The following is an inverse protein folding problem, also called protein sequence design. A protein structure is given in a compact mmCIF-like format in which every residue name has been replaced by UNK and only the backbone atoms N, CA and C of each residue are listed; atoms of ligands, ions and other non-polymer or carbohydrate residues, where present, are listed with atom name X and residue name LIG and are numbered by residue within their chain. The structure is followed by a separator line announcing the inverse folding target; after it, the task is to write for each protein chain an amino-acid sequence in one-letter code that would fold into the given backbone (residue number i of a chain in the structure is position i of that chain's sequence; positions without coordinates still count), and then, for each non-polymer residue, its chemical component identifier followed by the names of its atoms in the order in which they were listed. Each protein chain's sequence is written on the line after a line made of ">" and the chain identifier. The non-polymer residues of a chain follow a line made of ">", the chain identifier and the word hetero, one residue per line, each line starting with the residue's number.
data_IF_423675250273
#
_entry.id   IF_423675250273
#
_cell.length_a   1.000
_cell.length_b   1.000
_cell.length_c   1.000
_cell.angle_alpha   90.00
_cell.angle_beta   90.00
_cell.angle_gamma   90.00
#
_symmetry.space_group_name_H-M   'P 1'
#
loop_
_entity.id
_entity.type
_entity.pdbx_description
1 polymer ?
#
# COMPACT_ATOMS: atom_id res chain seq x y z
N UNK A 1 -37.08 -9.83 -4.40
CA UNK A 1 -36.54 -10.28 -3.82
C UNK A 1 -35.34 -10.74 -4.12
N UNK A 2 -33.89 -9.86 -4.63
CA UNK A 2 -32.85 -10.27 -4.75
C UNK A 2 -31.53 -10.09 -3.82
N UNK A 3 -31.85 -9.68 -2.48
CA UNK A 3 -30.52 -8.91 -1.70
C UNK A 3 -29.75 -10.06 -1.05
N UNK A 4 -30.12 -11.17 -1.08
CA UNK A 4 -29.26 -12.27 -0.36
C UNK A 4 -28.12 -12.67 -1.15
N UNK A 5 -27.60 -12.72 -2.38
CA UNK A 5 -26.38 -12.26 -3.27
C UNK A 5 -25.55 -11.68 -3.52
N UNK A 6 -26.17 -10.34 -3.57
CA UNK A 6 -24.82 -9.10 -3.29
C UNK A 6 -23.90 -9.51 -2.01
N UNK A 7 -24.27 -9.33 -0.69
CA UNK A 7 -23.94 -9.60 0.65
C UNK A 7 -22.43 -11.08 0.19
N UNK A 8 -23.28 -12.18 -0.67
CA UNK A 8 -22.34 -13.45 -0.84
C UNK A 8 -21.11 -13.11 -1.93
N UNK A 9 -21.42 -12.07 -2.98
CA UNK A 9 -20.63 -11.48 -3.45
C UNK A 9 -19.35 -10.80 -3.20
N UNK A 10 -19.64 -9.98 -2.31
CA UNK A 10 -19.02 -8.73 -1.64
C UNK A 10 -17.76 -9.69 -0.35
N UNK A 11 -18.62 -10.48 0.51
CA UNK A 11 -17.82 -11.34 0.89
C UNK A 11 -16.41 -11.99 0.09
N UNK A 12 -17.02 -12.92 -0.63
CA UNK A 12 -16.07 -13.50 -1.76
C UNK A 12 -15.09 -12.61 -2.39
N UNK A 13 -15.39 -11.64 -2.52
CA UNK A 13 -14.58 -10.50 -3.44
C UNK A 13 -13.67 -9.86 -2.25
N UNK A 14 -13.84 -9.68 -0.80
CA UNK A 14 -13.13 -9.29 0.24
C UNK A 14 -12.47 -10.46 0.62
N UNK A 15 -12.95 -11.40 0.59
CA UNK A 15 -11.76 -12.89 0.91
C UNK A 15 -10.92 -13.11 0.03
N UNK A 16 -11.15 -12.89 -1.36
CA UNK A 16 -9.79 -12.75 -2.13
C UNK A 16 -9.00 -12.28 -2.36
N UNK A 17 -9.06 -10.53 -1.63
CA UNK A 17 -8.13 -9.18 -1.56
C UNK A 17 -7.48 -9.71 -0.40
N UNK A 18 -7.87 -10.29 0.96
CA UNK A 18 -7.59 -10.52 1.92
C UNK A 18 -6.49 -11.54 2.27
N UNK A 19 -7.20 -12.76 1.77
CA UNK A 19 -6.19 -14.21 1.28
C UNK A 19 -5.33 -14.49 1.27
N UNK A 20 -4.75 -13.85 0.16
CA UNK A 20 -3.00 -13.33 -0.39
C UNK A 20 -2.39 -13.00 0.80
N UNK A 21 -2.45 -12.05 1.91
CA UNK A 21 -2.12 -11.52 2.84
C UNK A 21 -2.19 -12.56 3.96
N UNK A 22 -3.57 -13.19 3.86
CA UNK A 22 -3.17 -13.89 5.41
C UNK A 22 -1.99 -15.30 4.90
N UNK A 23 -2.29 -15.91 4.03
CA UNK A 23 -1.30 -16.73 3.53
C UNK A 23 0.27 -16.17 3.26
N UNK A 24 0.21 -14.87 3.15
CA UNK A 24 1.82 -14.63 2.89
C UNK A 24 2.42 -14.17 4.63
N UNK A 25 1.50 -13.86 5.74
CA UNK A 25 1.72 -13.64 6.77
C UNK A 25 1.76 -15.07 7.62
N UNK A 26 0.84 -15.52 7.26
CA UNK A 26 0.89 -17.03 7.72
C UNK A 26 2.16 -18.11 7.49
N UNK A 27 2.39 -18.22 6.41
CA UNK A 27 3.70 -18.78 5.29
C UNK A 27 4.94 -18.01 6.41
N UNK A 28 5.14 -16.48 6.48
CA UNK A 28 6.45 -16.17 6.99
C UNK A 28 6.53 -16.50 9.09
N UNK A 29 4.77 -16.57 9.38
CA UNK A 29 5.41 -16.68 10.78
C UNK A 29 5.80 -18.49 10.80
N UNK A 30 5.00 -19.22 10.17
CA UNK A 30 5.67 -21.07 9.74
C UNK A 30 7.25 -20.77 9.74
N UNK A 31 7.49 -20.08 8.88
CA UNK A 31 9.09 -19.97 8.48
C UNK A 31 9.99 -19.42 9.20
N UNK A 32 9.59 -18.66 10.15
CA UNK A 32 10.30 -17.54 11.14
C UNK A 32 10.41 -18.16 12.37
N UNK A 33 9.64 -19.48 12.43
CA UNK A 33 8.89 -19.90 13.99
C UNK A 33 8.03 -19.22 14.74
N UNK A 34 7.64 -18.15 14.24
CA UNK A 34 6.73 -17.27 14.97
C UNK A 34 6.63 -15.79 14.99
N UNK A 35 6.06 -14.94 15.64
CA UNK A 35 6.42 -13.44 15.61
C UNK A 35 7.20 -13.30 15.95
N UNK A 36 8.28 -12.42 15.45
CA UNK A 36 9.10 -11.59 16.46
C UNK A 36 8.75 -10.67 17.63
N UNK A 37 9.11 -11.14 18.75
CA UNK A 37 8.95 -9.78 19.51
C UNK A 37 9.05 -8.64 19.14
N UNK A 38 7.69 -7.49 19.70
CA UNK A 38 7.60 -6.00 19.00
C UNK A 38 7.21 -5.60 17.35
N UNK A 39 6.81 -6.91 16.56
CA UNK A 39 6.15 -7.04 15.40
C UNK A 39 5.59 -6.03 15.42
N UNK A 40 4.12 -5.89 16.66
CA UNK A 40 3.25 -5.19 16.09
C UNK A 40 3.75 -3.65 16.46
N UNK A 41 4.77 -3.11 17.08
CA UNK A 41 5.02 -2.08 17.17
C UNK A 41 6.37 -1.91 16.01
N UNK A 42 7.04 -2.49 15.35
CA UNK A 42 7.64 -2.68 13.84
C UNK A 42 6.36 -2.09 12.91
N UNK A 43 5.30 -2.57 12.97
CA UNK A 43 4.19 -2.60 12.03
C UNK A 43 3.92 -1.23 11.98
N UNK A 44 3.34 -0.32 12.98
CA UNK A 44 3.01 0.55 13.20
C UNK A 44 3.80 1.66 12.92
N UNK A 45 5.32 1.43 13.49
CA UNK A 45 5.80 2.79 13.16
C UNK A 45 6.39 2.72 11.24
N UNK A 46 6.59 1.30 11.11
CA UNK A 46 6.37 1.02 9.67
C UNK A 46 5.25 2.03 8.65
N UNK A 47 4.16 1.59 8.70
CA UNK A 47 2.74 2.18 8.61
C UNK A 47 2.76 3.37 8.76
N UNK A 48 3.09 4.25 9.77
CA UNK A 48 3.58 5.61 10.16
C UNK A 48 4.27 6.53 9.12
N UNK A 49 5.28 5.88 8.48
CA UNK A 49 6.30 5.90 8.04
C UNK A 49 5.31 5.94 6.32
N UNK A 50 5.31 5.25 6.07
CA UNK A 50 4.59 4.78 5.02
C UNK A 50 3.51 5.58 4.68
N UNK A 51 2.66 5.88 5.32
CA UNK A 51 1.76 7.16 5.65
C UNK A 51 1.54 8.90 5.02
N UNK A 52 2.85 9.12 6.02
CA UNK A 52 3.91 9.78 5.99
C UNK A 52 4.34 10.64 4.46
N UNK A 53 5.15 9.41 3.97
CA UNK A 53 5.43 9.74 2.82
C UNK A 53 4.60 9.70 1.60
N UNK A 54 3.56 9.00 1.58
CA UNK A 54 2.71 8.64 0.73
C UNK A 54 1.67 9.80 0.50
N UNK A 55 1.48 10.79 1.75
CA UNK A 55 0.85 11.71 1.67
C UNK A 55 1.83 12.91 1.35
N UNK A 56 3.21 12.86 1.47
CA UNK A 56 4.33 13.83 0.44
C UNK A 56 3.99 13.78 -0.72
N UNK A 57 3.87 12.18 -1.47
CA UNK A 57 4.08 11.76 -2.91
C UNK A 57 2.77 13.04 -3.40
N UNK A 58 1.70 12.26 -2.33
CA UNK A 58 0.00 12.80 -3.19
C UNK A 58 -0.04 14.42 -2.92
N UNK A 59 1.11 14.91 -1.90
CA UNK A 59 0.90 16.31 -2.10
C UNK A 59 1.48 16.83 -3.54
N UNK A 60 3.25 16.59 -3.80
CA UNK A 60 3.72 17.07 -4.97
C UNK A 60 2.52 16.42 -6.30
N UNK A 61 2.09 15.43 -6.17
CA UNK A 61 1.71 15.10 -7.25
C UNK A 61 0.47 16.18 -7.64
N UNK A 62 -0.24 16.80 -6.55
CA UNK A 62 -1.50 17.69 -6.60
C UNK A 62 -0.71 19.14 -6.77
N UNK A 63 0.38 19.06 -6.22
CA UNK A 63 1.36 20.81 -6.52
C UNK A 63 1.24 20.78 -8.24
N UNK A 64 1.97 19.48 -9.02
CA UNK A 64 2.06 19.44 -10.56
C UNK A 64 0.61 19.81 -10.76
N UNK A 65 -0.25 18.81 -10.28
CA UNK A 65 -2.14 18.55 -11.19
C UNK A 65 -2.05 20.03 -10.90
N UNK A 66 -2.46 20.60 -10.01
CA UNK A 66 -3.01 22.34 -9.78
C UNK A 66 -2.40 23.29 -10.49
N UNK A 67 -1.14 23.03 -10.37
CA UNK A 67 -0.78 23.95 -11.60
C UNK A 67 -1.15 24.21 -12.86
N UNK A 68 -0.81 23.18 -13.79
CA UNK A 68 -1.84 22.86 -14.38
C UNK A 68 -2.97 22.70 -14.83
N UNK A 69 -3.80 23.40 -14.12
CA UNK A 69 -5.14 23.67 -13.96
C UNK A 69 -5.50 25.54 -13.78
N UNK A 70 -4.99 26.04 -13.38
CA UNK A 70 -5.01 27.45 -12.76
C UNK A 70 -6.06 27.45 -11.67
N UNK A 71 -5.31 26.20 -10.23
CA UNK A 71 -6.31 26.54 -9.21
C UNK A 71 -7.32 24.94 -8.82
N UNK A 72 -7.24 24.76 -7.68
CA UNK A 72 -8.08 25.03 -6.45
C UNK A 72 -7.30 24.85 -5.80
N UNK A 73 -6.97 25.78 -4.63
CA UNK A 73 -5.83 25.90 -3.82
C UNK A 73 -6.34 24.41 -2.17
N UNK A 74 -7.94 24.21 -2.16
CA UNK A 74 -8.18 23.64 -1.31
C UNK A 74 -7.81 22.21 -0.70
N UNK A 75 -7.50 21.21 -1.74
CA UNK A 75 -7.06 19.93 -1.82
C UNK A 75 -5.12 19.76 -1.36
N UNK A 76 -4.79 21.00 -1.65
CA UNK A 76 -3.44 21.38 -0.98
C UNK A 76 -3.35 21.97 0.58
N UNK A 77 -4.34 22.26 1.32
CA UNK A 77 -4.36 22.61 2.53
C UNK A 77 -4.22 21.50 3.05
N UNK A 78 -5.48 20.62 2.71
CA UNK A 78 -6.02 19.15 3.88
C UNK A 78 -4.85 18.23 3.64
N UNK A 79 -4.03 18.45 2.10
CA UNK A 79 -2.84 17.61 1.76
C UNK A 79 -1.68 17.90 2.67
N UNK A 80 -1.41 18.98 2.82
CA UNK A 80 -0.41 19.56 4.11
C UNK A 80 -0.77 19.42 5.45
N UNK A 81 -2.11 19.52 6.05
CA UNK A 81 -2.17 19.29 6.93
C UNK A 81 -2.00 17.98 7.26
N UNK A 82 -2.61 16.67 6.68
CA UNK A 82 -2.32 15.43 6.05
C UNK A 82 -0.51 15.25 6.61
N UNK A 83 0.29 15.76 6.34
CA UNK A 83 1.07 15.56 6.25
C UNK A 83 2.07 15.97 7.45
N UNK A 84 1.49 16.95 7.88
CA UNK A 84 1.87 17.71 8.73
C UNK A 84 1.52 16.96 10.55
N UNK A 85 0.40 16.37 10.41
CA UNK A 85 -0.07 15.86 10.85
C UNK A 85 0.60 14.30 11.18
N UNK A 86 1.43 13.64 9.84
CA UNK A 86 1.71 12.38 9.91
C UNK A 86 3.23 12.75 10.23
N UNK A 87 4.12 13.82 10.13
CA UNK A 87 5.28 14.26 10.84
C UNK A 87 5.33 14.47 12.22
N UNK A 88 4.00 14.47 12.34
CA UNK A 88 4.10 15.18 13.94
C UNK A 88 3.83 14.06 14.69
N UNK A 89 2.71 13.29 14.34
CA UNK A 89 2.72 11.71 14.87
C UNK A 89 3.64 10.92 14.88
N UNK A 90 4.62 11.01 13.55
CA UNK A 90 5.63 10.16 13.98
C UNK A 90 6.81 10.58 14.61
N UNK A 91 7.10 12.36 14.76
CA UNK A 91 7.93 12.33 15.78
C UNK A 91 7.33 11.95 16.91
N UNK A 92 6.72 12.68 17.43
CA UNK A 92 5.52 12.21 18.81
C UNK A 92 5.40 10.73 19.21
N UNK A 93 5.31 10.01 18.56
CA UNK A 93 5.24 8.36 18.53
C UNK A 93 6.45 7.46 18.44
N UNK A 94 7.50 8.49 18.04
CA UNK A 94 9.34 7.75 18.36
C UNK A 94 9.61 8.47 19.40
N UNK A 95 9.06 9.53 20.35
CA UNK A 95 9.73 9.90 21.16
C UNK A 95 9.27 9.32 22.03
N UNK A 96 7.86 8.69 22.58
CA UNK A 96 7.46 7.76 23.32
C UNK A 96 8.90 6.32 23.68
N UNK A 97 9.45 6.13 23.20
CA UNK A 97 10.49 4.97 23.69
C UNK A 97 10.24 3.80 23.19
N UNK A 98 8.78 3.20 23.76
CA UNK A 98 7.92 2.37 23.54
C UNK A 98 8.19 1.60 21.23
N UNK A 99 8.67 2.85 21.18
CA UNK A 99 8.60 2.67 19.21
C UNK A 99 9.93 2.83 18.67
N UNK A 100 10.81 2.83 19.74
CA UNK A 100 12.42 2.70 19.30
C UNK A 100 12.37 1.29 19.92
N UNK A 101 12.75 -0.18 18.82
CA UNK A 101 12.73 -1.11 18.91
C UNK A 101 14.10 -1.61 19.28
N UNK A 102 15.17 -0.45 19.75
CA UNK A 102 16.45 -0.74 19.42
C UNK A 102 16.68 0.41 21.04
N UNK A 103 16.99 -0.13 22.23
CA UNK A 103 17.32 0.28 23.35
C UNK A 103 18.41 1.46 23.71
N UNK A 104 19.01 1.50 22.26
CA UNK A 104 19.95 2.72 22.46
C UNK A 104 19.83 3.20 20.98
N UNK A 105 18.84 2.83 20.05
CA UNK A 105 19.12 3.56 18.66
C UNK A 105 18.30 5.26 19.08
N UNK A 106 19.18 5.64 17.92
CA UNK A 106 18.38 7.45 17.69
C UNK A 106 17.44 7.06 16.75
N UNK A 107 16.51 8.07 17.30
CA UNK A 107 14.99 8.35 16.49
C UNK A 107 15.47 8.38 15.07
N UNK A 108 17.08 8.97 14.89
CA UNK A 108 17.12 9.92 13.43
C UNK A 108 17.35 7.98 12.34
N UNK A 109 17.91 7.36 13.15
CA UNK A 109 18.39 5.93 12.73
C UNK A 109 17.02 5.12 12.28
N UNK A 110 16.16 4.85 13.24
CA UNK A 110 14.89 4.68 13.17
C UNK A 110 14.14 4.91 11.92
N UNK A 111 13.91 5.99 11.81
CA UNK A 111 13.27 6.74 10.74
C UNK A 111 14.07 6.61 9.45
N UNK A 112 15.18 6.28 9.58
CA UNK A 112 15.97 6.29 8.34
C UNK A 112 16.02 4.79 7.77
N UNK A 113 15.88 3.81 8.86
CA UNK A 113 15.51 2.04 8.18
C UNK A 113 14.04 2.05 8.02
N UNK A 114 13.37 2.35 8.42
CA UNK A 114 12.10 2.60 7.99
C UNK A 114 11.93 3.44 6.70
N UNK A 115 12.18 3.75 6.30
CA UNK A 115 12.25 5.07 4.70
C UNK A 115 12.78 3.92 3.67
N UNK A 116 13.96 3.36 4.27
CA UNK A 116 14.84 2.51 3.51
C UNK A 116 13.94 0.75 2.90
N UNK A 117 13.31 0.49 4.36
CA UNK A 117 12.27 -0.64 4.04
C UNK A 117 10.80 -0.31 3.52
N UNK A 118 10.81 0.73 3.41
CA UNK A 118 9.82 1.42 2.20
C UNK A 118 9.69 1.46 1.02
N UNK A 119 11.07 2.15 0.88
CA UNK A 119 11.82 2.39 -0.43
C UNK A 119 11.58 0.87 -1.31
N UNK A 120 12.35 -0.36 -0.48
CA UNK A 120 12.51 -1.43 -1.26
C UNK A 120 11.45 -2.55 -1.34
N UNK A 121 10.11 -2.04 -0.24
CA UNK A 121 8.80 -2.54 -0.38
C UNK A 121 8.02 -2.18 -1.84
N UNK A 122 8.40 -0.61 -2.10
CA UNK A 122 7.74 -0.25 -3.69
C UNK A 122 8.20 -0.34 -4.53
N UNK A 123 9.54 -0.88 -4.51
CA UNK A 123 10.51 -1.42 -5.80
C UNK A 123 10.12 -2.95 -6.01
N UNK A 124 9.36 -3.59 -4.91
CA UNK A 124 8.60 -5.27 -4.55
C UNK A 124 7.27 -4.54 -5.64
N UNK A 125 6.65 -3.90 -5.45
CA UNK A 125 5.47 -3.48 -5.65
C UNK A 125 5.28 -3.34 -7.13
N UNK A 126 6.37 -2.49 -7.56
CA UNK A 126 6.39 -2.13 -8.57
C UNK A 126 6.95 -3.28 -9.65
N UNK A 127 8.26 -4.18 -9.06
CA UNK A 127 7.88 -5.02 -9.89
C UNK A 127 6.94 -6.22 -10.03
N UNK A 128 5.96 -6.61 -8.86
CA UNK A 128 4.72 -7.40 -9.20
C UNK A 128 3.72 -6.52 -10.14
N UNK A 129 3.50 -5.25 -9.55
CA UNK A 129 2.73 -4.96 -10.98
C UNK A 129 3.35 -5.16 -12.62
N UNK A 130 4.14 -4.62 -12.55
CA UNK A 130 5.29 -5.51 -14.03
C UNK A 130 4.74 -7.05 -14.17
N UNK A 131 4.72 -7.68 -13.55
CA UNK A 131 4.83 -9.17 -13.83
C UNK A 131 3.36 -9.26 -13.86
N UNK A 132 2.32 -8.61 -13.13
CA UNK A 132 0.63 -8.41 -13.39
C UNK A 132 -0.04 -7.87 -14.88
N UNK A 133 0.74 -7.07 -15.19
CA UNK A 133 0.82 -6.43 -16.47
C UNK A 133 1.02 -7.08 -17.47
N UNK A 134 2.17 -7.84 -17.34
CA UNK A 134 3.03 -8.58 -18.69
C UNK A 134 1.58 -10.10 -18.51
N UNK A 135 1.52 -10.05 -17.28
CA UNK A 135 0.88 -12.01 -17.41
C UNK A 135 -0.52 -11.52 -17.92
N UNK A 136 -1.24 -10.53 -17.53
CA UNK A 136 -2.57 -9.79 -18.16
C UNK A 136 -2.36 -9.49 -19.59
N UNK A 137 -1.61 -8.90 -20.36
CA UNK A 137 -1.30 -8.89 -21.59
C UNK A 137 -1.07 -9.65 -22.63
N UNK A 138 -0.32 -10.55 -22.09
CA UNK A 138 0.13 -12.29 -22.39
C UNK A 138 -1.35 -12.45 -22.44
N UNK A 139 -1.92 -12.73 -21.52
CA UNK A 139 -3.62 -13.78 -21.58
C UNK A 139 -4.41 -13.01 -22.54
N UNK A 140 -4.71 -11.83 -22.59
CA UNK A 140 -5.38 -11.10 -23.29
C UNK A 140 -5.13 -11.24 -24.81
N UNK A 141 -3.30 -11.65 -25.24
CA UNK A 141 -3.40 -11.27 -26.29
C UNK A 141 -2.86 -12.94 -27.10
N UNK A 142 -3.39 -13.95 -26.56
CA UNK A 142 -3.58 -15.64 -26.53
C UNK A 142 -4.55 -15.68 -26.66
N UNK A 143 -5.78 -15.00 -26.42
CA UNK A 143 -7.20 -15.50 -26.68
C UNK A 143 -7.80 -16.07 -28.18
N UNK A 144 -8.12 -17.00 -28.27
CA UNK A 144 -8.73 -17.38 -29.49
C UNK A 144 -9.13 -16.32 -30.36
N UNK A 145 -8.99 -16.85 -31.36
CA UNK A 145 -9.67 -15.87 -32.40
C UNK A 145 -11.16 -15.98 -32.74
N UNK A 146 -11.82 -14.88 -32.09
CA UNK A 146 -13.49 -14.58 -32.13
C UNK A 146 -13.69 -15.15 -33.78
N UNK A 147 -13.97 -16.38 -34.20
CA UNK A 147 -14.67 -16.56 -35.62
C UNK A 147 -15.79 -15.97 -35.60
N UNK A 148 -16.39 -14.73 -36.06
CA UNK A 148 -17.79 -14.39 -36.30
C UNK A 148 -18.39 -14.83 -37.25
N UNK A 149 -18.54 -15.96 -36.88
CA UNK A 149 -19.59 -16.70 -38.17
C UNK A 149 -20.60 -15.10 -38.25
N UNK A 150 -20.71 -15.12 -39.31
CA UNK A 150 -21.66 -13.97 -40.10
C UNK A 150 -22.83 -15.48 -40.79
N UNK A 151 -23.86 -15.48 -40.36
CA UNK A 151 -25.20 -16.31 -41.21
C UNK A 151 -25.10 -15.35 -42.32
N UNK A 152 -24.93 -16.08 -43.09
CA UNK A 152 -25.42 -15.46 -44.57
C UNK A 152 -27.28 -15.94 -44.66
N UNK A 153 -28.26 -15.00 -44.92
CA UNK A 153 -29.04 -15.02 -45.56
C UNK A 153 -29.79 -15.84 -46.35
#
# INVERSE_FOLDING_TARGET
>A
MNDGSSGRTLVRLGAHVVLPMVVAVTLVSMLSGGFAEGAPVRFANALLTAFTLVSFVLLLTLVVYGDARKRPIAPLLGMCLSVALGVGLTVFFLSQGELLMEDNGSVRAQALSNIVRFGTTMIALAMAAVIVFGTLFSSLMSGPKRTVHFEEE
#
